data_IF_583558743960
#
_entry.id   IF_583558743960
#
_cell.length_a   1.000
_cell.length_b   1.000
_cell.length_c   1.000
_cell.angle_alpha   90.00
_cell.angle_beta   90.00
_cell.angle_gamma   90.00
#
_symmetry.space_group_name_H-M   'P 1'
#
loop_
_entity.id
_entity.type
_entity.pdbx_description
1 polymer ?
#
# COMPACT_ATOMS: atom_id res chain seq x y z
N UNK A 1 -69.91 -14.25 32.73
CA UNK A 1 -69.46 -13.48 34.00
C UNK A 1 -68.28 -14.09 34.69
N UNK A 2 -67.08 -13.67 34.87
CA UNK A 2 -65.81 -13.96 36.20
C UNK A 2 -64.83 -15.63 35.13
N UNK A 3 -63.80 -14.95 34.68
CA UNK A 3 -62.47 -14.94 35.41
C UNK A 3 -62.15 -16.79 36.38
N UNK A 4 -60.59 -16.41 35.61
CA UNK A 4 -59.61 -17.10 36.43
C UNK A 4 -59.33 -18.84 36.16
N UNK A 5 -58.43 -19.53 35.88
CA UNK A 5 -56.84 -18.98 35.78
C UNK A 5 -56.04 -19.81 35.67
N UNK A 6 -54.69 -19.28 34.52
CA UNK A 6 -53.20 -20.21 34.66
C UNK A 6 -53.02 -21.51 34.11
N UNK A 7 -52.28 -21.05 32.95
CA UNK A 7 -51.13 -21.77 32.66
C UNK A 7 -51.00 -23.53 33.42
N UNK A 8 -50.37 -24.22 32.42
CA UNK A 8 -49.15 -25.38 32.46
C UNK A 8 -48.23 -25.10 31.08
N UNK A 9 -46.87 -25.05 30.99
CA UNK A 9 -46.50 -24.97 29.85
C UNK A 9 -44.82 -25.74 30.20
N UNK A 10 -44.74 -26.75 29.78
CA UNK A 10 -43.06 -27.39 29.45
C UNK A 10 -42.33 -27.51 30.26
N UNK A 11 -42.71 -28.33 31.45
CA UNK A 11 -41.25 -28.85 32.02
C UNK A 11 -40.86 -30.31 31.53
N UNK A 12 -39.98 -30.67 30.78
CA UNK A 12 -39.40 -31.59 30.36
C UNK A 12 -37.96 -31.73 29.17
N UNK A 13 -37.16 -30.85 29.44
CA UNK A 13 -36.22 -30.73 28.34
C UNK A 13 -35.11 -30.62 28.64
N UNK A 14 -34.69 -31.34 29.62
CA UNK A 14 -33.57 -30.81 30.42
C UNK A 14 -32.36 -32.32 31.18
N UNK A 15 -33.05 -32.83 30.10
CA UNK A 15 -32.16 -34.21 30.23
C UNK A 15 -31.25 -35.00 28.90
N UNK A 16 -31.06 -34.35 28.30
CA UNK A 16 -29.73 -35.03 27.04
C UNK A 16 -28.71 -33.94 27.17
N UNK A 17 -27.78 -33.70 27.50
CA UNK A 17 -26.18 -33.36 27.74
C UNK A 17 -25.14 -34.33 28.38
N UNK A 18 -24.98 -35.10 27.47
CA UNK A 18 -24.24 -36.12 28.18
C UNK A 18 -22.37 -35.51 28.00
N UNK A 19 -22.32 -35.49 29.21
CA UNK A 19 -20.69 -34.69 29.62
C UNK A 19 -19.72 -35.41 28.85
N UNK A 20 -19.23 -35.51 27.78
CA UNK A 20 -18.05 -35.95 27.44
C UNK A 20 -16.59 -35.58 27.89
N UNK A 21 -16.19 -36.05 28.70
CA UNK A 21 -14.97 -35.41 29.71
C UNK A 21 -14.15 -35.17 28.56
N UNK A 22 -13.61 -34.28 28.65
CA UNK A 22 -13.01 -33.26 27.80
C UNK A 22 -11.36 -34.06 27.46
N UNK A 23 -11.10 -35.11 26.83
CA UNK A 23 -9.71 -35.57 26.94
C UNK A 23 -8.66 -34.41 26.84
N UNK A 24 -7.59 -34.49 27.61
CA UNK A 24 -6.59 -33.16 27.66
C UNK A 24 -5.79 -33.90 26.67
N UNK A 25 -6.17 -32.90 25.41
CA UNK A 25 -4.97 -32.84 24.42
C UNK A 25 -3.96 -32.13 24.86
N UNK A 26 -2.50 -32.69 24.90
CA UNK A 26 -1.64 -32.30 25.63
C UNK A 26 -1.48 -30.81 25.16
N UNK A 27 -1.22 -30.03 25.67
CA UNK A 27 -0.48 -28.12 25.11
C UNK A 27 0.67 -28.06 23.97
N UNK A 28 0.38 -28.02 23.15
CA UNK A 28 1.34 -28.02 22.29
C UNK A 28 2.31 -27.20 22.41
N UNK A 29 3.39 -27.59 22.81
CA UNK A 29 4.70 -26.96 23.75
C UNK A 29 4.53 -25.85 22.53
N UNK A 30 4.32 -24.50 22.97
CA UNK A 30 4.67 -24.11 21.99
C UNK A 30 6.02 -23.62 21.27
N UNK A 31 5.34 -23.71 19.97
CA UNK A 31 6.59 -24.08 18.62
C UNK A 31 7.25 -22.53 18.86
N UNK A 32 7.04 -21.51 19.53
CA UNK A 32 7.56 -20.22 19.21
C UNK A 32 7.46 -19.76 20.88
N UNK A 33 8.44 -19.18 21.18
CA UNK A 33 8.06 -18.33 22.52
C UNK A 33 7.77 -17.19 22.83
N UNK A 34 6.71 -16.86 23.17
CA UNK A 34 5.96 -15.69 23.62
C UNK A 34 7.41 -14.08 24.08
N UNK A 35 8.09 -13.84 23.09
CA UNK A 35 8.47 -12.43 23.44
C UNK A 35 7.46 -11.35 23.00
N UNK A 36 7.09 -10.41 23.60
CA UNK A 36 6.53 -9.43 23.76
C UNK A 36 7.15 -8.24 22.77
N UNK A 37 7.01 -7.48 21.95
CA UNK A 37 7.44 -5.98 21.39
C UNK A 37 6.40 -5.65 21.24
N UNK A 38 6.78 -3.88 21.48
CA UNK A 38 5.31 -2.99 21.09
C UNK A 38 4.92 -3.06 19.37
N UNK A 39 5.69 -3.30 18.69
CA UNK A 39 5.59 -3.89 17.27
C UNK A 39 5.29 -4.98 16.81
N UNK A 40 5.26 -6.17 17.64
CA UNK A 40 4.51 -7.28 17.95
C UNK A 40 2.98 -7.06 17.80
N UNK A 41 2.24 -5.74 18.14
CA UNK A 41 0.62 -5.80 18.79
C UNK A 41 -0.06 -5.22 17.42
N UNK A 42 1.01 -4.12 16.45
CA UNK A 42 0.46 -4.31 14.94
C UNK A 42 1.16 -5.20 14.11
N UNK A 43 1.99 -6.32 14.23
CA UNK A 43 2.21 -7.46 13.25
C UNK A 43 1.42 -8.61 14.09
N UNK A 44 1.06 -9.29 14.85
CA UNK A 44 0.11 -9.52 15.48
C UNK A 44 -1.63 -9.84 15.05
N UNK A 45 -1.48 -8.32 14.98
CA UNK A 45 -3.37 -7.55 14.64
C UNK A 45 -3.34 -8.57 13.03
N UNK A 46 -2.47 -8.19 12.40
CA UNK A 46 -2.58 -8.46 10.90
C UNK A 46 -2.66 -9.53 9.93
N UNK A 47 -3.09 -10.72 10.89
CA UNK A 47 -3.65 -12.05 10.01
C UNK A 47 -4.14 -12.16 8.66
N UNK A 48 -5.14 -11.23 9.37
CA UNK A 48 -6.31 -10.88 8.09
C UNK A 48 -6.35 -9.59 6.84
N UNK A 49 -4.69 -9.22 6.79
CA UNK A 49 -4.83 -8.20 5.57
C UNK A 49 -4.17 -8.96 4.52
N UNK A 50 -5.26 -9.28 3.55
CA UNK A 50 -5.21 -9.62 2.41
C UNK A 50 -4.21 -8.49 1.23
N UNK A 51 -4.33 -7.14 1.62
CA UNK A 51 -3.51 -6.27 0.63
C UNK A 51 -3.33 -5.16 1.16
N UNK A 52 -2.73 -5.26 2.44
CA UNK A 52 -1.71 -4.20 3.11
C UNK A 52 0.10 -4.31 3.11
N UNK A 53 0.54 -3.56 3.37
CA UNK A 53 2.18 -3.39 3.42
C UNK A 53 2.71 -3.68 4.85
N UNK A 54 3.08 -4.42 5.21
CA UNK A 54 3.20 -4.74 6.79
C UNK A 54 4.51 -3.27 6.24
N UNK A 55 5.86 -3.07 5.66
CA UNK A 55 6.96 -1.99 5.75
C UNK A 55 5.87 -0.82 6.32
N UNK A 56 4.77 -0.52 5.53
CA UNK A 56 4.35 0.73 5.71
C UNK A 56 3.70 0.94 7.22
N UNK A 57 2.68 0.00 7.55
CA UNK A 57 2.60 -0.10 8.71
C UNK A 57 2.91 -0.02 10.24
N UNK A 58 4.57 -0.94 9.55
CA UNK A 58 6.10 -0.92 10.59
C UNK A 58 6.19 0.64 10.78
N UNK A 59 6.21 1.43 9.71
CA UNK A 59 7.13 2.77 9.62
C UNK A 59 5.86 3.77 10.37
N UNK A 60 4.46 3.55 10.21
CA UNK A 60 3.16 4.06 10.44
C UNK A 60 3.24 3.99 11.92
N UNK A 61 3.80 3.06 12.78
CA UNK A 61 4.32 2.42 14.14
C UNK A 61 5.25 3.23 14.52
N UNK A 62 6.59 3.49 14.08
CA UNK A 62 7.70 4.25 14.06
C UNK A 62 7.15 5.69 14.38
N UNK A 63 6.34 6.28 13.43
CA UNK A 63 6.43 7.90 13.35
C UNK A 63 5.63 8.02 14.30
N UNK A 64 4.83 7.60 15.31
CA UNK A 64 3.71 7.69 16.29
C UNK A 64 4.81 8.55 17.43
N UNK A 65 5.46 8.01 17.96
CA UNK A 65 6.30 8.72 18.66
C UNK A 65 7.88 9.14 18.62
N UNK A 66 7.67 9.96 17.33
CA UNK A 66 9.28 9.85 16.68
C UNK A 66 8.71 11.30 16.06
N UNK A 67 8.84 12.35 16.83
CA UNK A 67 8.70 13.93 16.03
C UNK A 67 9.69 13.95 14.97
N UNK A 68 11.26 14.03 14.97
CA UNK A 68 12.14 14.19 13.89
C UNK A 68 10.91 13.02 12.70
N UNK A 69 10.59 11.89 12.89
CA UNK A 69 10.29 11.20 11.42
C UNK A 69 8.92 11.95 11.09
N UNK A 70 7.88 12.22 12.22
CA UNK A 70 6.92 13.06 11.78
C UNK A 70 7.12 14.20 10.93
N UNK A 71 8.56 15.34 11.47
CA UNK A 71 8.07 16.36 10.57
C UNK A 71 9.20 16.16 8.96
N UNK A 72 9.56 14.52 8.87
CA UNK A 72 10.17 14.55 7.89
C UNK A 72 9.50 13.95 6.92
N UNK A 73 7.91 13.14 7.35
CA UNK A 73 7.01 12.77 6.71
C UNK A 73 5.68 13.86 6.43
N UNK A 74 5.64 14.75 7.02
CA UNK A 74 5.07 16.06 6.90
C UNK A 74 5.47 17.15 5.31
N UNK A 75 7.28 16.96 5.85
CA UNK A 75 8.12 17.53 4.87
C UNK A 75 8.15 17.22 3.17
N UNK A 76 8.49 15.73 3.38
CA UNK A 76 7.87 14.71 2.15
C UNK A 76 6.31 15.29 1.67
N UNK A 77 5.44 14.90 2.26
CA UNK A 77 4.19 15.42 1.60
C UNK A 77 3.85 16.80 1.47
N UNK A 78 4.48 17.92 1.86
CA UNK A 78 4.09 19.22 1.34
C UNK A 78 4.79 19.49 0.30
N UNK A 79 6.07 19.37 -0.01
CA UNK A 79 6.92 19.64 -1.02
C UNK A 79 6.44 18.92 -2.19
N UNK A 80 5.74 17.34 -1.89
CA UNK A 80 5.04 16.80 -2.92
C UNK A 80 3.82 17.54 -3.75
N UNK A 81 2.97 18.21 -2.78
CA UNK A 81 2.05 18.94 -2.93
C UNK A 81 2.62 20.13 -3.38
N UNK A 82 3.33 20.86 -3.10
CA UNK A 82 3.99 22.10 -3.79
C UNK A 82 4.39 22.12 -4.92
N UNK A 83 5.04 20.73 -5.10
CA UNK A 83 5.56 20.85 -6.60
C UNK A 83 4.46 20.47 -7.73
N UNK A 84 3.60 19.92 -7.34
CA UNK A 84 2.29 19.58 -8.42
C UNK A 84 1.13 21.07 -8.23
N UNK A 85 1.30 21.72 -7.11
CA UNK A 85 0.51 23.37 -7.70
C UNK A 85 1.69 23.70 -8.56
N UNK A 86 2.86 23.88 -7.90
CA UNK A 86 3.78 24.89 -8.64
C UNK A 86 3.83 24.91 -10.11
N UNK A 87 3.78 23.55 -10.58
CA UNK A 87 4.00 23.03 -11.82
C UNK A 87 2.54 23.39 -12.71
N UNK A 88 1.25 23.21 -12.37
CA UNK A 88 -0.20 23.18 -13.18
C UNK A 88 -0.26 24.58 -13.46
N UNK A 89 0.36 25.45 -13.47
CA UNK A 89 0.12 26.73 -14.13
C UNK A 89 1.16 26.70 -15.06
N UNK A 90 2.16 26.19 -15.25
CA UNK A 90 3.03 26.49 -16.06
C UNK A 90 2.55 25.22 -17.46
N UNK A 91 2.55 24.10 -16.86
CA UNK A 91 1.80 22.66 -17.55
C UNK A 91 0.52 23.82 -18.86
N UNK A 92 -0.47 24.39 -18.02
CA UNK A 92 -1.46 25.32 -18.80
C UNK A 92 -1.62 25.77 -19.50
N UNK A 93 -0.11 26.78 -19.31
CA UNK A 93 0.23 27.77 -20.25
C UNK A 93 0.52 27.52 -21.55
N UNK A 94 1.63 26.45 -21.27
CA UNK A 94 2.29 26.03 -22.14
C UNK A 94 1.26 25.09 -22.88
N UNK A 95 0.35 24.17 -22.46
CA UNK A 95 -0.53 23.55 -23.47
C UNK A 95 -1.45 24.25 -23.95
N UNK A 96 -1.86 25.20 -23.85
CA UNK A 96 -2.98 26.43 -24.57
C UNK A 96 -2.09 26.88 -25.30
N UNK A 97 -0.64 27.35 -25.07
CA UNK A 97 0.28 27.83 -26.18
C UNK A 97 0.57 26.87 -27.33
N UNK A 98 0.84 26.44 -26.84
CA UNK A 98 0.91 24.84 -28.40
C UNK A 98 -0.70 24.55 -28.87
N UNK A 99 -1.73 24.50 -27.91
CA UNK A 99 -3.14 24.24 -28.75
C UNK A 99 -3.56 25.41 -29.96
N UNK A 100 -3.27 26.67 -29.32
CA UNK A 100 -3.70 27.74 -30.19
C UNK A 100 -2.33 27.80 -31.76
N UNK A 101 -1.26 26.97 -31.18
CA UNK A 101 -0.98 26.87 -32.40
C UNK A 101 -1.00 25.54 -33.75
N UNK A 102 -1.71 24.41 -33.11
CA UNK A 102 -2.15 23.90 -33.85
C UNK A 102 -3.61 24.46 -34.15
N UNK A 103 -4.13 24.90 -33.26
CA UNK A 103 -5.54 25.49 -34.21
C UNK A 103 -5.32 25.94 -35.38
N UNK A 104 -4.45 27.50 -35.31
CA UNK A 104 -3.64 28.20 -36.10
C UNK A 104 -3.52 27.49 -37.64
N UNK A 105 -2.34 26.78 -37.53
CA UNK A 105 -1.99 25.18 -38.40
C UNK A 105 -3.41 24.65 -39.18
N UNK A 106 -4.51 24.20 -38.31
CA UNK A 106 -5.45 23.49 -38.53
C UNK A 106 -6.50 24.34 -39.69
N UNK A 107 -6.66 25.83 -39.40
CA UNK A 107 -7.27 26.76 -40.22
C UNK A 107 -6.34 27.57 -41.28
N UNK A 108 -4.88 27.10 -41.38
CA UNK A 108 -4.40 27.70 -42.73
C UNK A 108 -4.69 26.04 -43.37
N UNK A 109 -5.09 24.99 -43.06
CA UNK A 109 -5.93 24.22 -44.47
C UNK A 109 -6.62 24.72 -45.37
N UNK A 110 -7.64 25.46 -44.28
CA UNK A 110 -8.93 26.04 -45.22
C UNK A 110 -8.66 27.62 -45.90
N UNK A 111 -7.45 27.49 -45.90
CA UNK A 111 -6.95 29.11 -47.10
C UNK A 111 -6.82 28.15 -48.57
N UNK A 112 -7.50 28.20 -49.71
CA UNK A 112 -7.19 28.01 -50.93
C UNK A 112 -5.83 28.57 -51.56
N UNK A 113 -6.29 29.77 -51.73
CA UNK A 113 -4.76 30.04 -52.67
C UNK A 113 -3.60 29.75 -51.92
N UNK A 114 -2.97 29.03 -52.66
CA UNK A 114 -1.54 28.19 -52.36
C UNK A 114 -0.34 28.77 -51.80
N UNK A 115 -0.25 30.27 -52.27
CA UNK A 115 0.97 31.56 -52.00
C UNK A 115 0.68 31.75 -50.35
N UNK A 116 -0.49 32.04 -50.39
CA UNK A 116 -1.15 32.70 -49.01
C UNK A 116 -1.06 31.50 -48.25
N UNK A 117 -1.32 30.78 -48.51
CA UNK A 117 -1.35 29.33 -47.34
C UNK A 117 -0.04 29.24 -46.78
N UNK A 118 0.75 28.87 -47.64
CA UNK A 118 2.29 28.63 -47.57
C UNK A 118 2.80 29.98 -46.33
N UNK A 119 2.45 31.16 -46.86
CA UNK A 119 3.16 31.93 -46.74
C UNK A 119 2.39 31.88 -44.79
N UNK A 120 1.39 32.03 -44.27
CA UNK A 120 0.58 31.69 -42.69
C UNK A 120 1.31 30.79 -42.11
N UNK A 121 1.54 29.86 -43.01
CA UNK A 121 2.20 28.51 -42.62
C UNK A 121 3.18 28.60 -41.92
N UNK A 122 4.54 29.64 -42.46
CA UNK A 122 5.34 29.98 -42.19
C UNK A 122 5.15 30.68 -40.83
N UNK A 123 4.52 32.08 -40.99
CA UNK A 123 4.22 32.54 -40.21
C UNK A 123 4.05 32.31 -38.56
N UNK A 124 2.90 31.16 -39.24
CA UNK A 124 2.68 30.04 -37.59
C UNK A 124 4.10 29.41 -36.88
N UNK A 125 4.52 28.75 -37.78
CA UNK A 125 5.91 27.87 -37.02
C UNK A 125 6.74 28.76 -36.92
N UNK A 126 7.14 30.16 -37.35
CA UNK A 126 8.36 31.20 -37.01
C UNK A 126 7.61 31.53 -36.05
N UNK A 127 6.38 31.59 -35.30
CA UNK A 127 6.19 32.37 -34.18
C UNK A 127 5.80 31.53 -33.15
N UNK A 128 5.27 30.09 -33.39
CA UNK A 128 5.90 28.79 -32.46
C UNK A 128 7.12 28.50 -32.15
N UNK A 129 8.37 28.42 -32.40
CA UNK A 129 9.52 28.52 -32.84
C UNK A 129 9.96 29.70 -31.49
N UNK A 130 9.39 30.82 -32.16
CA UNK A 130 10.41 31.85 -31.10
C UNK A 130 9.28 31.67 -29.32
N UNK A 131 8.24 31.24 -29.43
CA UNK A 131 7.95 30.70 -28.01
C UNK A 131 8.76 29.36 -27.43
N UNK A 132 8.94 28.37 -28.24
CA UNK A 132 9.82 27.39 -27.74
C UNK A 132 10.84 27.84 -27.25
N UNK A 133 11.94 28.42 -28.38
CA UNK A 133 13.15 28.63 -27.44
C UNK A 133 12.55 30.07 -26.43
N UNK A 134 11.64 30.44 -26.47
CA UNK A 134 11.05 31.60 -25.07
C UNK A 134 10.87 30.93 -23.53
N UNK A 135 10.01 29.44 -23.88
CA UNK A 135 10.03 28.47 -23.04
C UNK A 135 10.87 27.54 -22.84
N UNK A 136 12.04 27.60 -23.56
CA UNK A 136 12.82 26.15 -23.01
C UNK A 136 13.50 26.20 -21.75
N UNK A 137 14.28 27.20 -21.59
CA UNK A 137 14.32 27.25 -19.64
C UNK A 137 13.16 26.93 -18.86
N UNK A 138 11.90 26.91 -19.14
CA UNK A 138 11.15 26.67 -17.90
C UNK A 138 10.80 25.19 -18.28
N UNK A 139 10.47 24.92 -19.20
CA UNK A 139 10.44 23.46 -19.33
C UNK A 139 11.58 22.34 -19.13
N UNK A 140 12.96 23.31 -19.11
CA UNK A 140 14.11 22.21 -18.76
C UNK A 140 14.19 21.97 -17.45
N UNK A 141 13.53 23.18 -16.50
CA UNK A 141 13.11 23.47 -15.01
C UNK A 141 12.28 22.27 -14.75
N UNK A 142 10.88 22.51 -15.74
CA UNK A 142 10.00 21.73 -15.11
C UNK A 142 10.49 19.69 -14.81
N UNK A 143 10.86 19.70 -16.28
CA UNK A 143 11.73 17.79 -16.54
C UNK A 143 12.57 17.54 -15.16
N UNK A 144 13.80 18.84 -14.47
CA UNK A 144 14.37 18.65 -13.84
C UNK A 144 13.54 18.57 -12.32
N UNK A 145 12.55 19.25 -12.13
CA UNK A 145 11.79 19.16 -11.07
C UNK A 145 10.70 17.55 -10.67
N UNK A 146 10.41 17.62 -11.83
CA UNK A 146 9.82 15.92 -12.30
C UNK A 146 11.01 14.80 -11.77
N UNK A 147 11.76 14.91 -12.43
CA UNK A 147 13.23 14.05 -12.08
C UNK A 147 13.58 14.44 -10.56
N UNK A 148 13.58 15.17 -9.90
CA UNK A 148 13.62 15.64 -8.73
C UNK A 148 12.49 15.30 -7.58
N UNK A 149 11.33 14.86 -8.20
CA UNK A 149 10.26 14.42 -7.07
C UNK A 149 10.42 12.90 -7.31
N UNK A 150 10.76 12.60 -8.05
CA UNK A 150 10.57 10.97 -8.32
C UNK A 150 12.36 10.16 -7.46
N UNK A 151 13.17 11.34 -7.54
CA UNK A 151 14.34 10.94 -6.95
C UNK A 151 14.27 11.21 -4.99
N UNK A 152 13.28 11.97 -4.66
CA UNK A 152 12.72 12.35 -3.28
C UNK A 152 12.30 10.93 -2.88
N UNK A 153 11.03 10.66 -4.28
CA UNK A 153 9.75 9.59 -3.30
C UNK A 153 11.24 7.81 -3.45
N UNK A 154 11.75 7.68 -4.00
CA UNK A 154 12.46 6.53 -4.27
C UNK A 154 13.46 6.66 -3.13
N UNK A 155 14.41 7.30 -2.74
CA UNK A 155 15.27 7.90 -1.10
C UNK A 155 14.03 7.83 0.00
N UNK A 156 12.62 8.02 0.04
CA UNK A 156 12.24 8.42 0.83
C UNK A 156 11.92 6.59 1.39
N UNK A 157 11.54 5.79 0.29
CA UNK A 157 11.34 4.77 0.20
C UNK A 157 12.58 3.76 0.62
N UNK A 158 13.13 3.75 0.32
CA UNK A 158 14.34 3.04 0.50
C UNK A 158 14.87 3.26 2.02
N UNK A 159 14.70 4.59 2.79
CA UNK A 159 14.84 5.22 4.02
C UNK A 159 13.51 4.00 4.77
N UNK A 160 12.41 4.38 4.45
CA UNK A 160 11.20 3.40 4.92
C UNK A 160 11.28 2.22 5.15
N UNK A 161 12.08 1.39 4.00
CA UNK A 161 12.39 0.07 4.10
C UNK A 161 13.30 -0.09 5.27
N UNK A 162 14.57 0.83 5.24
CA UNK A 162 15.88 0.57 6.13
C UNK A 162 15.43 0.79 7.50
N UNK A 163 14.31 2.26 7.44
CA UNK A 163 13.72 2.44 9.18
C UNK A 163 13.28 1.45 10.02
N UNK A 164 12.21 0.20 9.00
CA UNK A 164 11.04 -0.78 9.78
C UNK A 164 12.06 -2.06 9.80
N UNK A 165 13.52 -2.52 8.91
CA UNK A 165 14.50 -3.89 8.79
C UNK A 165 14.73 -3.94 10.94
N UNK A 166 15.45 -3.45 11.49
CA UNK A 166 15.46 -3.56 12.98
C UNK A 166 14.39 -4.39 13.81
N UNK A 167 12.65 -3.72 13.41
CA UNK A 167 12.12 -4.20 14.04
C UNK A 167 11.32 -5.56 13.41
N UNK A 168 12.01 -5.88 11.76
CA UNK A 168 11.62 -6.96 11.15
C UNK A 168 12.31 -8.05 11.74
N UNK A 169 13.39 -7.43 11.62
CA UNK A 169 14.29 -8.26 12.96
C UNK A 169 14.29 -9.04 14.64
N UNK A 170 13.76 -7.83 15.22
CA UNK A 170 13.36 -8.01 16.41
C UNK A 170 12.39 -8.70 16.39
N UNK A 171 11.07 -8.69 15.36
CA UNK A 171 9.93 -9.72 15.62
C UNK A 171 10.79 -11.15 15.16
N UNK A 172 11.26 -11.60 14.06
CA UNK A 172 12.46 -12.91 13.75
C UNK A 172 13.00 -13.53 15.46
N UNK A 173 13.38 -12.59 15.68
CA UNK A 173 14.32 -12.93 16.74
C UNK A 173 13.82 -12.82 18.01
N UNK A 174 12.41 -12.58 18.12
CA UNK A 174 11.42 -13.15 19.18
C UNK A 174 10.25 -13.96 18.80
N UNK A 175 10.64 -14.62 17.89
CA UNK A 175 9.61 -15.99 17.50
C UNK A 175 10.89 -16.67 16.65
N UNK A 176 11.79 -17.19 17.41
CA UNK A 176 12.47 -18.46 16.51
C UNK A 176 11.46 -19.37 16.34
N UNK A 177 12.11 -20.13 15.16
CA UNK A 177 11.23 -21.36 14.39
C UNK A 177 11.35 -22.75 14.75
N UNK A 178 11.58 -23.16 16.10
CA UNK A 178 12.29 -24.63 16.13
C UNK A 178 11.64 -25.68 15.78
N UNK A 179 12.44 -26.70 15.09
CA UNK A 179 12.09 -27.62 13.86
C UNK A 179 11.52 -28.89 14.74
N UNK A 180 11.85 -28.83 15.96
CA UNK A 180 11.90 -30.18 16.73
C UNK A 180 10.42 -30.82 16.43
N UNK A 181 9.32 -29.55 16.91
CA UNK A 181 7.43 -29.59 16.84
C UNK A 181 7.41 -30.43 15.35
N UNK A 182 7.98 -29.94 14.20
CA UNK A 182 7.44 -30.29 13.24
C UNK A 182 7.70 -31.97 12.91
N UNK A 183 9.16 -32.23 13.33
CA UNK A 183 9.81 -33.64 13.13
C UNK A 183 8.89 -34.34 14.09
N UNK A 184 8.70 -34.07 15.22
CA UNK A 184 7.54 -35.00 15.70
C UNK A 184 6.18 -35.28 15.34
N UNK A 185 5.42 -33.99 14.66
CA UNK A 185 4.66 -34.26 13.51
C UNK A 185 5.06 -35.31 12.94
N UNK A 186 5.95 -34.94 12.09
CA UNK A 186 6.19 -36.11 10.45
C UNK A 186 6.20 -37.47 11.48
N UNK A 187 6.92 -37.37 12.36
CA UNK A 187 7.00 -39.04 12.50
C UNK A 187 5.77 -39.34 13.40
N UNK A 188 4.54 -39.09 14.15
CA UNK A 188 2.86 -39.24 13.94
C UNK A 188 2.28 -39.62 13.00
N UNK A 189 2.51 -38.80 11.86
CA UNK A 189 2.46 -38.92 10.37
C UNK A 189 2.68 -40.14 10.19
N UNK A 190 3.53 -40.51 10.15
CA UNK A 190 4.66 -41.44 9.34
C UNK A 190 3.85 -42.78 10.25
N UNK A 191 3.91 -43.02 10.86
CA UNK A 191 3.42 -43.91 11.83
C UNK A 191 2.18 -44.40 11.60
N UNK A 192 1.38 -43.05 11.69
CA UNK A 192 -0.26 -43.70 10.58
C UNK A 192 -0.06 -44.31 9.68
N UNK A 193 0.68 -43.65 8.61
CA UNK A 193 0.98 -44.22 7.14
C UNK A 193 1.27 -45.36 7.49
N UNK A 194 2.36 -45.88 8.18
CA UNK A 194 1.99 -47.66 8.44
C UNK A 194 1.47 -48.42 9.24
N UNK A 195 0.49 -47.46 9.58
CA UNK A 195 -0.45 -48.50 10.34
C UNK A 195 -1.78 -48.76 9.45
N UNK A 196 -2.04 -47.56 8.23
CA UNK A 196 -2.73 -47.70 7.54
C UNK A 196 -2.54 -48.91 6.05
N UNK A 197 -0.93 -48.69 5.99
CA UNK A 197 -0.68 -49.70 4.91
C UNK A 197 -0.53 -51.24 5.68
N UNK A 198 -0.64 -51.41 6.76
CA UNK A 198 -1.54 -52.78 7.73
C UNK A 198 -2.04 -53.36 7.44
N UNK A 199 -3.66 -52.59 7.20
CA UNK A 199 -5.23 -52.68 7.12
C UNK A 199 -5.40 -53.09 5.84
N UNK A 200 -4.29 -54.65 5.11
CA UNK A 200 -4.59 -55.47 3.93
C UNK A 200 -5.51 -56.39 4.09
#
# INVERSE_FOLDING_TARGET
MKKILFASILALSFLSCRENKSQQVPAIENAVDNAESSVSSSIRKNTYSRDGNLVHEIYQELIKNDKALQDLDKRITVINQETEDAMTEYDDVIQKSETYYNDAKALSNSVTDSVTKKQIEKEIKASSGKYDIKTQTIRDLIVKIKANRTTVHDQYLVFKIRKTLPEIEKYQNAHPLKTDSLNQFINKQNQLLEELKKLK
#
